data_IF_618354020711
#
_entry.id   IF_618354020711
#
_cell.length_a   1.000
_cell.length_b   1.000
_cell.length_c   1.000
_cell.angle_alpha   90.00
_cell.angle_beta   90.00
_cell.angle_gamma   90.00
#
_symmetry.space_group_name_H-M   'P 1'
#
loop_
_entity.id
_entity.type
_entity.pdbx_description
1 polymer ?
#
# COMPACT_ATOMS: atom_id res chain seq x y z
N UNK A 1 -0.51 49.78 13.48
CA UNK A 1 0.61 49.68 12.02
C UNK A 1 2.29 49.70 12.54
N UNK A 2 2.37 48.14 11.95
CA UNK A 2 3.47 47.44 11.78
C UNK A 2 3.31 46.27 11.40
N UNK A 3 3.74 46.32 9.97
CA UNK A 3 4.20 45.39 8.69
C UNK A 3 4.55 43.77 9.09
N UNK A 4 3.77 42.77 8.61
CA UNK A 4 3.98 41.75 8.83
C UNK A 4 5.16 41.55 7.70
N UNK A 5 5.81 41.03 7.75
CA UNK A 5 7.33 40.42 7.25
C UNK A 5 6.47 39.10 6.73
N UNK A 6 6.99 38.99 4.90
CA UNK A 6 6.42 37.85 4.27
C UNK A 6 7.57 36.79 4.80
N UNK A 7 6.71 35.72 5.41
CA UNK A 7 7.49 34.44 5.62
C UNK A 7 8.16 34.17 4.21
N UNK A 8 8.96 33.14 4.39
CA UNK A 8 10.13 32.67 3.35
C UNK A 8 9.16 30.94 3.28
N UNK A 9 8.55 30.81 2.07
CA UNK A 9 8.50 29.37 1.94
C UNK A 9 9.69 28.63 2.15
N UNK A 10 9.48 27.94 3.32
CA UNK A 10 10.71 26.77 3.12
C UNK A 10 10.42 25.51 2.51
N UNK A 11 10.38 25.48 1.63
CA UNK A 11 10.86 23.78 0.67
C UNK A 11 11.09 23.10 1.79
N UNK A 12 10.27 22.11 2.93
CA UNK A 12 11.26 21.16 3.06
C UNK A 12 11.42 20.04 2.02
N UNK A 13 12.26 20.71 1.16
CA UNK A 13 13.15 18.99 0.69
C UNK A 13 14.53 18.72 1.16
N UNK A 14 13.70 17.98 2.66
CA UNK A 14 15.20 17.35 3.37
C UNK A 14 14.78 15.75 3.56
N UNK A 15 15.44 14.87 3.23
CA UNK A 15 15.51 13.37 3.51
C UNK A 15 15.10 12.83 2.52
N UNK A 16 15.48 12.41 1.26
CA UNK A 16 15.55 11.51 0.90
C UNK A 16 17.04 11.00 0.62
N UNK A 17 17.18 10.06 1.78
CA UNK A 17 18.37 9.21 1.83
C UNK A 17 18.21 8.48 0.51
N UNK A 18 19.04 8.67 -0.81
CA UNK A 18 19.10 7.93 -2.01
C UNK A 18 19.61 6.54 -1.45
N UNK A 19 18.51 5.93 -1.48
CA UNK A 19 18.73 4.67 -1.26
C UNK A 19 19.47 4.15 -2.91
N UNK A 20 20.94 3.96 -2.64
CA UNK A 20 21.64 3.19 -4.15
C UNK A 20 20.65 1.99 -4.28
N UNK A 21 19.87 1.54 -4.01
CA UNK A 21 18.76 0.36 -4.76
C UNK A 21 18.46 0.51 -6.15
N UNK A 22 19.13 -0.10 -7.12
CA UNK A 22 18.62 -0.55 -8.42
C UNK A 22 17.44 -1.72 -8.70
N UNK A 23 16.06 -1.06 -9.29
CA UNK A 23 15.42 -1.99 -9.60
C UNK A 23 16.13 -2.91 -10.00
N UNK A 24 15.60 -5.06 -9.98
CA UNK A 24 15.97 -6.12 -10.73
C UNK A 24 15.59 -5.44 -12.21
N UNK A 25 16.78 -6.46 -13.38
CA UNK A 25 15.69 -6.23 -14.36
C UNK A 25 14.75 -7.32 -14.59
N UNK A 26 13.63 -6.86 -15.52
CA UNK A 26 12.51 -7.69 -15.51
C UNK A 26 12.99 -8.91 -16.21
N UNK A 27 12.20 -9.83 -15.44
CA UNK A 27 12.03 -11.74 -15.94
C UNK A 27 10.74 -12.09 -15.77
N UNK A 28 10.34 -12.67 -16.79
CA UNK A 28 8.84 -13.75 -16.52
C UNK A 28 9.40 -14.56 -15.21
N UNK A 29 7.75 -15.45 -14.77
CA UNK A 29 8.01 -16.35 -13.91
C UNK A 29 8.74 -17.59 -15.12
N UNK A 30 8.23 -17.47 -16.12
CA UNK A 30 8.27 -18.79 -17.08
C UNK A 30 9.58 -18.48 -17.70
N UNK A 31 10.64 -17.67 -17.76
CA UNK A 31 11.98 -17.04 -18.01
C UNK A 31 13.18 -18.13 -16.90
N UNK A 32 12.54 -17.35 -14.92
CA UNK A 32 12.93 -17.74 -14.08
C UNK A 32 12.98 -18.93 -13.52
N UNK A 33 12.07 -19.56 -14.16
CA UNK A 33 11.71 -21.28 -14.14
C UNK A 33 12.84 -22.41 -14.96
N UNK A 34 12.98 -21.50 -16.56
CA UNK A 34 13.47 -22.06 -17.06
C UNK A 34 14.80 -22.11 -17.36
N UNK A 35 15.49 -21.26 -16.41
CA UNK A 35 16.79 -21.21 -16.19
C UNK A 35 17.55 -22.11 -15.06
N UNK A 36 18.81 -22.61 -15.38
CA UNK A 36 19.52 -23.18 -14.36
C UNK A 36 18.38 -24.69 -14.24
N UNK A 37 17.90 -25.56 -15.44
CA UNK A 37 16.76 -26.71 -14.66
C UNK A 37 17.98 -27.86 -14.86
N UNK A 38 19.29 -27.65 -14.79
CA UNK A 38 19.89 -29.17 -14.10
C UNK A 38 20.69 -28.86 -13.08
N UNK A 39 20.40 -27.84 -12.06
CA UNK A 39 20.71 -27.38 -10.96
C UNK A 39 19.34 -27.75 -9.95
N UNK A 40 19.38 -29.30 -9.50
CA UNK A 40 18.29 -29.71 -8.43
C UNK A 40 18.45 -28.40 -7.03
N UNK A 41 19.53 -27.99 -6.85
CA UNK A 41 19.39 -26.87 -5.45
C UNK A 41 18.44 -26.06 -5.86
N UNK A 42 18.65 -25.24 -7.26
CA UNK A 42 18.29 -23.81 -7.78
C UNK A 42 16.81 -24.70 -7.81
N UNK A 43 16.43 -25.34 -8.44
CA UNK A 43 15.10 -25.71 -8.79
C UNK A 43 13.85 -26.12 -7.46
N UNK A 44 14.44 -26.74 -6.22
CA UNK A 44 14.19 -27.05 -5.34
C UNK A 44 13.69 -24.93 -4.38
N UNK A 45 14.71 -24.62 -4.77
CA UNK A 45 14.32 -23.04 -3.95
C UNK A 45 13.22 -21.83 -5.14
N UNK A 46 13.66 -22.25 -6.44
CA UNK A 46 12.47 -21.75 -6.84
C UNK A 46 10.60 -22.51 -6.67
N UNK A 47 10.62 -23.81 -6.84
CA UNK A 47 9.38 -24.14 -6.23
C UNK A 47 9.10 -24.30 -5.08
N UNK A 48 10.09 -23.48 -4.05
CA UNK A 48 9.77 -23.08 -2.12
C UNK A 48 9.17 -22.23 -2.37
N UNK A 49 9.91 -21.19 -3.34
CA UNK A 49 9.54 -19.64 -3.47
C UNK A 49 8.41 -19.34 -4.29
N UNK A 50 8.34 -19.88 -5.22
CA UNK A 50 6.94 -19.29 -6.59
C UNK A 50 5.65 -20.86 -6.20
N UNK A 51 5.88 -21.80 -5.46
CA UNK A 51 5.27 -22.58 -5.10
C UNK A 51 5.31 -23.85 -6.13
N UNK A 52 4.36 -24.33 -6.59
CA UNK A 52 4.09 -26.01 -7.57
C UNK A 52 3.68 -25.15 -9.21
N UNK A 53 3.17 -24.06 -9.14
CA UNK A 53 2.37 -23.94 -10.73
C UNK A 53 2.02 -21.96 -10.65
N UNK A 54 3.37 -21.51 -10.67
CA UNK A 54 3.09 -20.16 -10.61
C UNK A 54 2.47 -19.56 -11.97
N UNK A 55 3.21 -20.18 -13.21
CA UNK A 55 2.72 -19.28 -14.34
C UNK A 55 1.44 -19.61 -14.83
N UNK A 56 0.42 -20.85 -14.13
CA UNK A 56 -0.81 -20.58 -14.29
C UNK A 56 -1.55 -19.90 -13.64
N UNK A 57 -1.14 -19.45 -12.69
CA UNK A 57 -1.74 -18.80 -11.88
C UNK A 57 -2.40 -17.24 -11.80
N UNK A 58 -4.00 -17.54 -12.49
CA UNK A 58 -4.76 -16.73 -12.57
C UNK A 58 -6.19 -16.88 -11.48
N UNK A 59 -6.62 -15.80 -11.18
CA UNK A 59 -7.24 -15.48 -9.63
C UNK A 59 -8.78 -14.69 -10.62
N UNK A 60 -8.17 -14.10 -11.09
CA UNK A 60 -10.03 -13.23 -11.94
C UNK A 60 -9.14 -13.45 -13.45
N UNK A 61 -9.50 -13.97 -14.76
CA UNK A 61 -8.66 -14.33 -15.62
C UNK A 61 -9.98 -12.96 -17.00
N UNK A 62 -10.68 -12.30 -16.00
CA UNK A 62 -11.53 -10.83 -16.72
C UNK A 62 -10.79 -9.54 -16.02
N UNK A 63 -9.51 -9.67 -15.18
CA UNK A 63 -9.13 -8.56 -14.54
C UNK A 63 -7.29 -8.96 -15.04
N UNK A 64 -7.08 -7.85 -16.06
CA UNK A 64 -5.91 -7.72 -16.75
C UNK A 64 -4.73 -7.69 -16.30
N UNK A 65 -5.06 -7.28 -14.55
CA UNK A 65 -3.67 -6.54 -14.05
C UNK A 65 -2.42 -8.18 -13.16
N UNK A 66 -2.05 -7.80 -12.55
CA UNK A 66 -0.73 -8.66 -12.29
C UNK A 66 -1.72 -8.46 -10.48
N UNK A 67 -1.43 -7.48 -9.77
CA UNK A 67 -2.13 -6.96 -8.03
C UNK A 67 -3.62 -6.25 -8.52
N UNK A 68 -3.84 -7.46 -8.04
CA UNK A 68 -5.64 -7.47 -7.69
C UNK A 68 -6.04 -6.81 -5.91
N UNK A 69 -5.81 -5.64 -5.65
CA UNK A 69 -6.36 -5.30 -4.26
C UNK A 69 -7.53 -5.28 -3.85
N UNK A 70 -8.16 -5.80 -3.18
CA UNK A 70 -9.44 -6.39 -2.74
C UNK A 70 -9.74 -5.49 -1.52
N UNK A 71 -8.95 -5.23 -0.29
CA UNK A 71 -9.72 -4.41 0.84
C UNK A 71 -8.46 -4.05 1.45
N UNK A 72 -8.62 -2.94 2.33
CA UNK A 72 -8.53 -2.15 3.33
C UNK A 72 -9.05 -2.49 4.71
N UNK A 73 -8.01 -2.86 5.46
CA UNK A 73 -8.54 -2.75 6.64
C UNK A 73 -8.19 -2.08 7.80
N UNK A 74 -9.02 -1.24 8.40
CA UNK A 74 -8.41 -0.65 9.75
C UNK A 74 -8.46 -1.96 11.01
N UNK A 75 -7.47 -1.75 11.43
CA UNK A 75 -7.30 -2.52 12.93
C UNK A 75 -7.09 -1.79 13.86
N UNK A 76 -7.54 -1.59 15.06
CA UNK A 76 -7.75 -1.12 16.13
C UNK A 76 -7.83 -1.82 17.06
N UNK A 77 -6.80 -2.38 18.19
CA UNK A 77 -6.39 -3.12 19.46
C UNK A 77 -7.68 -2.94 20.46
N UNK A 78 -8.55 -3.82 20.26
CA UNK A 78 -9.85 -4.23 21.63
C UNK A 78 -11.09 -3.21 20.60
N UNK A 79 -10.91 -3.56 19.51
CA UNK A 79 -12.03 -3.02 18.66
C UNK A 79 -12.24 -3.88 17.24
N UNK A 80 -13.39 -4.52 16.78
CA UNK A 80 -13.16 -5.02 15.85
C UNK A 80 -12.94 -4.12 15.24
N UNK A 81 -12.39 -5.32 13.41
CA UNK A 81 -11.89 -4.66 12.43
C UNK A 81 -12.94 -3.82 12.21
N UNK A 82 -12.73 -2.72 10.97
CA UNK A 82 -13.25 -2.07 10.01
C UNK A 82 -12.66 -2.54 8.48
N UNK A 83 -13.35 -2.92 7.48
CA UNK A 83 -13.19 -3.57 6.26
C UNK A 83 -13.70 -2.65 5.24
N UNK A 84 -13.10 -1.98 4.34
CA UNK A 84 -13.56 -1.12 3.25
C UNK A 84 -13.32 -2.22 2.19
N UNK A 85 -13.70 -2.49 1.29
CA UNK A 85 -13.84 -3.65 -0.34
C UNK A 85 -13.10 -2.18 -1.33
N UNK A 86 -12.47 -3.10 -2.19
CA UNK A 86 -12.09 -1.81 -3.01
C UNK A 86 -11.95 -2.52 -4.50
N UNK A 87 -13.65 -3.60 -4.52
CA UNK A 87 -13.72 -3.77 -5.98
C UNK A 87 -14.28 -2.71 -6.98
N UNK A 88 -15.14 -1.93 -6.22
CA UNK A 88 -15.06 -0.51 -7.02
C UNK A 88 -14.57 0.48 -6.46
N UNK A 89 -13.50 1.02 -6.75
CA UNK A 89 -12.80 1.90 -5.87
C UNK A 89 -13.67 3.47 -6.78
N UNK A 90 -14.33 3.48 -7.52
CA UNK A 90 -14.80 4.86 -7.99
C UNK A 90 -15.87 4.84 -7.17
N UNK A 91 -16.52 4.30 -6.24
CA UNK A 91 -17.86 4.16 -5.36
C UNK A 91 -17.06 4.55 -4.01
N UNK A 92 -15.56 4.95 -3.77
CA UNK A 92 -15.06 4.90 -2.41
C UNK A 92 -14.98 6.29 -1.50
N UNK A 93 -15.54 7.49 -2.52
CA UNK A 93 -15.24 8.75 -2.48
C UNK A 93 -15.70 9.30 -0.74
N UNK A 94 -16.79 8.55 -0.01
CA UNK A 94 -17.47 8.75 0.95
C UNK A 94 -16.69 7.81 2.28
N UNK A 95 -15.96 6.75 1.99
CA UNK A 95 -15.94 5.80 2.59
C UNK A 95 -14.80 6.80 3.94
N UNK A 96 -15.53 6.40 5.08
CA UNK A 96 -14.63 7.11 6.13
C UNK A 96 -14.30 5.88 7.41
N UNK A 97 -12.89 5.80 7.94
CA UNK A 97 -12.11 5.07 8.75
C UNK A 97 -12.53 6.82 9.68
N UNK A 98 -13.06 6.08 11.17
CA UNK A 98 -12.76 7.03 12.00
C UNK A 98 -12.29 6.38 13.58
N UNK A 99 -11.51 6.93 13.79
CA UNK A 99 -9.81 6.61 14.59
C UNK A 99 -10.08 7.85 15.84
N UNK A 100 -10.45 7.49 16.80
CA UNK A 100 -10.01 7.78 18.16
C UNK A 100 -8.54 8.79 18.18
N UNK A 101 -8.97 10.11 18.38
CA UNK A 101 -7.80 10.95 19.14
C UNK A 101 -6.59 9.73 20.23
N UNK A 102 -5.20 8.99 19.78
CA UNK A 102 -4.10 9.31 20.54
C UNK A 102 -4.16 7.14 20.53
N UNK A 103 -5.45 6.64 19.41
CA UNK A 103 -5.20 5.32 19.49
C UNK A 103 -4.14 4.62 18.38
N UNK A 104 -3.61 3.78 18.96
CA UNK A 104 -2.82 3.06 18.23
C UNK A 104 -3.62 2.00 16.96
N UNK A 105 -3.41 2.24 15.83
CA UNK A 105 -3.81 1.52 14.73
C UNK A 105 -2.36 1.08 13.80
N UNK A 106 -3.42 0.16 13.17
CA UNK A 106 -2.67 -0.56 11.79
C UNK A 106 -3.59 -0.82 10.64
N UNK A 107 -3.35 -0.44 9.42
CA UNK A 107 -3.67 -0.61 8.08
C UNK A 107 -3.75 -2.22 7.38
N UNK A 108 -4.05 -3.17 7.26
CA UNK A 108 -4.01 -4.78 6.62
C UNK A 108 -4.93 -4.48 4.86
N UNK A 109 -4.33 -4.85 4.05
CA UNK A 109 -4.34 -4.41 2.90
C UNK A 109 -4.33 -6.15 2.52
N UNK A 110 -5.58 -6.77 2.01
CA UNK A 110 -5.76 -7.77 1.36
C UNK A 110 -5.74 -7.83 -0.24
N UNK A 111 -4.44 -8.83 -1.22
CA UNK A 111 -4.27 -8.49 -2.47
C UNK A 111 -4.23 -9.91 -3.00
N UNK A 112 -5.04 -9.87 -4.38
CA UNK A 112 -3.79 -11.35 -5.40
C UNK A 112 -2.78 -10.94 -5.67
N UNK A 113 -1.98 -11.75 -6.28
CA UNK A 113 -0.49 -11.76 -7.14
C UNK A 113 -1.28 -12.72 -8.44
N UNK A 114 -1.94 -12.18 -9.35
CA UNK A 114 -1.60 -13.14 -10.89
C UNK A 114 -0.70 -13.29 -11.95
N UNK A 115 -0.36 -14.17 -12.58
CA UNK A 115 0.31 -14.13 -14.28
C UNK A 115 2.13 -13.67 -14.08
N UNK A 116 2.18 -13.16 -13.15
CA UNK A 116 3.80 -12.82 -13.07
C UNK A 116 3.80 -11.82 -11.92
N UNK A 117 5.28 -12.50 -11.24
CA UNK A 117 5.89 -12.17 -10.06
C UNK A 117 6.09 -10.31 -9.77
N UNK A 118 5.32 -9.51 -9.09
CA UNK A 118 5.17 -8.24 -8.22
C UNK A 118 6.39 -7.70 -7.22
N UNK A 119 7.27 -6.72 -8.08
CA UNK A 119 8.66 -7.01 -7.27
C UNK A 119 8.74 -5.04 -6.57
N UNK A 120 8.98 -5.50 -5.36
CA UNK A 120 8.60 -3.87 -4.68
C UNK A 120 7.65 -3.21 -5.11
N UNK A 121 6.40 -3.79 -4.37
CA UNK A 121 5.24 -3.26 -4.01
C UNK A 121 5.46 -2.43 -3.01
N UNK A 122 4.52 -1.38 -2.74
CA UNK A 122 4.39 -0.25 -2.34
C UNK A 122 3.34 -0.03 -2.10
N UNK A 123 2.86 0.73 -0.91
CA UNK A 123 1.91 1.52 -0.52
C UNK A 123 2.25 3.30 -0.42
N UNK A 124 1.45 3.80 -1.25
CA UNK A 124 1.71 5.24 -0.66
C UNK A 124 0.45 5.86 -0.11
N UNK A 125 0.91 6.37 1.22
CA UNK A 125 -0.44 6.94 1.72
C UNK A 125 -0.16 8.73 1.67
N UNK A 126 -1.08 9.28 1.22
CA UNK A 126 -1.34 11.25 1.05
C UNK A 126 -2.39 11.36 2.01
N UNK A 127 -2.19 12.02 3.20
CA UNK A 127 -3.27 12.61 3.87
C UNK A 127 -3.15 14.11 3.50
N UNK A 128 -4.29 14.63 3.11
CA UNK A 128 -4.67 16.51 2.89
C UNK A 128 -5.74 16.73 4.18
N UNK A 129 -5.55 18.04 4.66
CA UNK A 129 -6.85 18.57 5.22
C UNK A 129 -6.92 19.71 4.23
N UNK A 130 -8.53 20.42 4.40
CA UNK A 130 -8.61 21.69 3.72
C UNK A 130 -7.54 21.76 1.91
N UNK A 131 -7.28 21.04 1.54
CA UNK A 131 -6.92 20.92 0.17
C UNK A 131 -5.59 21.10 0.35
N UNK A 132 -4.59 21.54 1.24
CA UNK A 132 -3.54 20.96 2.01
C UNK A 132 -2.75 19.65 2.37
N UNK A 133 -1.78 19.40 1.44
CA UNK A 133 -1.07 17.78 1.40
C UNK A 133 -0.43 18.32 3.52
N UNK A 134 -0.83 17.35 4.27
CA UNK A 134 -0.31 17.46 5.74
C UNK A 134 0.40 15.97 6.02
N UNK A 135 1.09 15.05 5.47
CA UNK A 135 1.08 13.44 5.40
C UNK A 135 1.77 13.20 4.05
N UNK A 136 3.31 12.50 3.78
CA UNK A 136 3.22 11.08 2.67
C UNK A 136 4.14 10.47 3.21
N UNK A 137 3.27 9.40 3.30
CA UNK A 137 4.60 8.13 3.77
C UNK A 137 4.80 7.35 2.32
N UNK A 138 5.23 6.08 2.93
CA UNK A 138 5.69 5.39 1.58
C UNK A 138 5.60 3.82 2.24
N UNK A 139 5.00 3.09 2.09
CA UNK A 139 5.32 1.62 3.11
C UNK A 139 5.53 0.60 1.54
N UNK A 140 7.09 -0.21 2.02
CA UNK A 140 7.34 -1.39 1.08
C UNK A 140 6.52 -2.32 1.69
N UNK A 141 5.55 -3.07 1.33
CA UNK A 141 4.82 -3.78 0.99
C UNK A 141 5.48 -5.43 0.28
N UNK A 142 6.46 -5.57 -0.67
CA UNK A 142 7.78 -6.43 -1.06
C UNK A 142 7.33 -6.87 -2.34
N UNK A 143 7.90 -8.20 -2.48
CA UNK A 143 7.85 -9.02 -3.54
C UNK A 143 7.13 -10.08 -3.48
N UNK A 144 6.14 -10.04 -4.19
CA UNK A 144 5.20 -11.42 -4.20
C UNK A 144 5.14 -12.16 -5.66
N UNK A 145 5.01 -14.09 -5.47
CA UNK A 145 4.70 -14.53 -6.49
C UNK A 145 3.35 -14.54 -7.12
N UNK A 146 3.22 -15.18 -7.73
CA UNK A 146 1.57 -15.37 -8.18
C UNK A 146 0.92 -16.43 -7.45
N UNK A 147 -0.31 -16.59 -6.73
CA UNK A 147 -0.62 -17.47 -5.69
C UNK A 147 -2.48 -17.58 -6.31
N UNK A 148 -2.88 -18.62 -5.75
CA UNK A 148 -4.12 -18.56 -6.03
C UNK A 148 -4.83 -17.96 -4.06
N UNK A 149 -3.90 -18.60 -3.45
CA UNK A 149 -4.39 -17.55 -2.20
C UNK A 149 -4.07 -16.56 -1.44
N UNK A 150 -5.08 -15.70 -0.81
CA UNK A 150 -4.90 -14.04 -0.61
C UNK A 150 -4.00 -13.50 0.13
N UNK A 151 -3.24 -13.28 -0.67
CA UNK A 151 -2.52 -12.27 0.42
C UNK A 151 -2.44 -11.03 1.43
N UNK A 152 -1.87 -10.54 2.63
CA UNK A 152 -1.91 -9.68 2.98
C UNK A 152 -0.39 -8.88 3.38
N UNK A 153 -0.43 -7.61 3.75
CA UNK A 153 0.25 -6.59 4.48
C UNK A 153 -0.61 -5.73 5.45
N UNK A 154 0.24 -6.10 6.51
CA UNK A 154 -0.06 -5.09 7.89
C UNK A 154 1.12 -4.11 8.00
N UNK A 155 0.43 -2.47 8.22
CA UNK A 155 1.10 -1.38 8.59
C UNK A 155 1.86 -1.84 9.50
N UNK A 156 3.39 -1.24 10.33
CA UNK A 156 3.60 -0.63 11.50
C UNK A 156 2.87 -0.43 12.17
N UNK A 157 2.69 -0.17 13.61
CA UNK A 157 1.87 0.67 14.67
C UNK A 157 2.05 1.87 14.29
N UNK A 158 0.88 2.58 14.13
CA UNK A 158 0.80 4.00 13.66
C UNK A 158 0.22 4.42 15.42
N UNK A 159 0.06 5.90 15.67
CA UNK A 159 -0.75 6.36 16.28
C UNK A 159 -1.49 7.75 15.76
N UNK A 160 -2.76 7.91 16.01
CA UNK A 160 -3.39 8.97 15.74
C UNK A 160 -3.33 10.37 16.30
N UNK A 161 -3.40 11.52 15.63
CA UNK A 161 -2.58 12.50 16.16
C UNK A 161 -3.48 13.10 17.30
N UNK A 162 -3.54 13.36 18.27
CA UNK A 162 -4.04 14.15 19.31
C UNK A 162 -4.16 15.63 19.45
N UNK A 163 -5.74 15.96 19.91
CA UNK A 163 -5.35 17.32 20.55
C UNK A 163 -6.33 17.96 19.80
N UNK A 164 -7.25 19.15 20.22
CA UNK A 164 -8.05 19.76 19.81
C UNK A 164 -8.02 20.00 18.23
N UNK A 165 -6.48 20.43 17.89
CA UNK A 165 -6.19 21.40 16.34
C UNK A 165 -6.42 19.73 15.13
N UNK A 166 -6.33 18.48 15.98
CA UNK A 166 -5.87 17.60 15.13
C UNK A 166 -7.52 16.72 14.44
N UNK A 167 -8.17 17.27 15.60
CA UNK A 167 -9.23 16.48 15.47
C UNK A 167 -10.26 17.03 14.15
N UNK A 168 -10.74 16.50 13.41
CA UNK A 168 -11.62 16.40 12.05
C UNK A 168 -11.38 15.94 11.12
N UNK A 169 -11.53 15.87 9.60
CA UNK A 169 -12.19 15.09 8.76
C UNK A 169 -10.59 15.18 7.86
N UNK A 170 -9.59 14.35 7.45
CA UNK A 170 -8.73 14.56 6.61
C UNK A 170 -9.08 13.70 5.52
N UNK A 171 -8.51 13.83 4.04
CA UNK A 171 -8.52 13.21 3.05
C UNK A 171 -7.09 12.38 2.88
N UNK A 172 -7.51 11.33 2.84
CA UNK A 172 -6.76 10.10 2.37
C UNK A 172 -6.86 9.99 0.80
N UNK A 173 -5.12 10.17 0.17
CA UNK A 173 -4.99 9.57 -1.33
C UNK A 173 -4.02 8.60 -1.57
N UNK A 174 -4.67 7.21 -1.20
CA UNK A 174 -3.82 5.79 -1.46
C UNK A 174 -3.73 5.01 -2.88
N UNK A 175 -2.40 4.95 -2.71
CA UNK A 175 -2.06 4.40 -4.11
C UNK A 175 -1.44 2.69 -3.43
N UNK A 176 -1.31 1.82 -4.89
CA UNK A 176 -0.85 0.61 -4.43
C UNK A 176 0.35 0.55 -6.10
N UNK A 177 1.52 0.62 -5.87
CA UNK A 177 2.75 0.43 -6.67
C UNK A 177 3.81 -0.18 -6.62
N UNK A 178 4.56 -0.04 -7.85
CA UNK A 178 5.81 -1.07 -7.67
C UNK A 178 6.86 -0.32 -8.15
N UNK A 179 7.83 -1.47 -7.55
CA UNK A 179 9.47 -0.81 -8.71
C UNK A 179 9.55 -0.23 -10.24
N UNK A 180 8.27 -0.77 -11.13
CA UNK A 180 8.28 -0.78 -12.34
C UNK A 180 7.13 0.78 -12.31
N UNK A 181 6.50 1.40 -11.50
CA UNK A 181 6.23 2.21 -11.51
C UNK A 181 4.14 1.90 -12.17
N UNK A 182 4.05 0.65 -12.02
CA UNK A 182 2.66 0.35 -12.41
C UNK A 182 2.08 1.12 -10.98
N UNK A 183 0.69 1.44 -11.76
CA UNK A 183 -0.65 1.85 -10.80
C UNK A 183 -1.55 0.88 -10.93
N UNK A 184 -1.15 0.19 -9.81
CA UNK A 184 -1.99 -1.20 -9.36
C UNK A 184 -3.94 -0.68 -8.95
N UNK A 185 -3.89 0.07 -8.14
CA UNK A 185 -5.33 1.08 -7.90
C UNK A 185 -4.85 2.53 -7.32
N UNK A 186 -5.26 3.44 -7.34
CA UNK A 186 -5.10 4.90 -6.54
C UNK A 186 -6.57 4.44 -6.18
N UNK A 187 -6.82 4.72 -4.94
CA UNK A 187 -8.20 5.48 -4.53
C UNK A 187 -8.21 6.90 -3.52
N UNK A 188 -9.91 7.27 -2.87
CA UNK A 188 -9.73 8.33 -1.97
C UNK A 188 -10.50 8.05 -0.78
N UNK A 189 -9.89 8.12 0.39
CA UNK A 189 -11.73 7.79 1.40
C UNK A 189 -11.04 9.10 2.41
N UNK A 190 -11.56 9.15 3.47
CA UNK A 190 -11.79 9.78 4.41
C UNK A 190 -11.21 9.23 6.01
N UNK A 191 -10.47 9.82 7.05
CA UNK A 191 -10.03 9.57 8.04
C UNK A 191 -10.58 11.31 8.63
N UNK A 192 -11.42 10.57 10.24
CA UNK A 192 -11.91 11.07 11.09
C UNK A 192 -11.55 11.22 11.88
N UNK A 193 -10.90 11.93 12.76
CA UNK A 193 -10.10 12.04 14.01
C UNK A 193 -10.86 12.83 14.72
N UNK A 194 -11.35 11.87 15.94
CA UNK A 194 -11.92 12.48 17.20
C UNK A 194 -12.09 11.96 18.51
N UNK A 195 -12.40 12.53 19.37
CA UNK A 195 -12.17 12.89 21.05
C UNK A 195 -12.76 11.48 21.35
N UNK A 196 -13.40 10.51 20.76
CA UNK A 196 -14.48 9.53 21.14
C UNK A 196 -14.95 8.74 19.67
N UNK A 197 -14.95 7.54 20.12
CA UNK A 197 -14.95 6.78 18.61
C UNK A 197 -16.32 6.61 18.01
#
# INVERSE_FOLDING_TARGET
MAEYAAGENVDDESEKSESHYKAPEKKTVSEILSADQDDESLAKYKATLLGSSPVDTVVDPMDPRIVIVKSITLLVPGRDDVTMELDNPSELGDATFKLKEGCQYRLRFDFYVQREIVTGLKYIHKVSRHGVQVLKETFMVGSYAPKQELQSYTTPVEEAPSGMLHRGKYKVKSQMTDDDGHDWLTWCWITEISKDW
#
